data_IF_403904789959
#
_entry.id   IF_403904789959
#
_cell.length_a   1.000
_cell.length_b   1.000
_cell.length_c   1.000
_cell.angle_alpha   90.00
_cell.angle_beta   90.00
_cell.angle_gamma   90.00
#
_symmetry.space_group_name_H-M   'P 1'
#
loop_
_entity.id
_entity.type
_entity.pdbx_description
1 polymer ?
#
# COMPACT_ATOMS: atom_id res chain seq x y z
N UNK A 1 -15.32 -11.60 -3.22
CA UNK A 1 -14.06 -11.16 -3.52
C UNK A 1 -13.86 -10.51 -1.86
N UNK A 2 -13.15 -11.28 -0.54
CA UNK A 2 -12.63 -11.19 0.61
C UNK A 2 -12.42 -9.95 0.43
N UNK A 3 -12.80 -8.89 1.77
CA UNK A 3 -11.79 -7.47 2.18
C UNK A 3 -10.27 -7.72 2.93
N UNK A 4 -9.44 -7.66 2.02
CA UNK A 4 -8.22 -7.56 2.55
C UNK A 4 -7.97 -6.25 2.89
N UNK A 5 -7.59 -6.16 4.20
CA UNK A 5 -7.35 -4.84 4.76
C UNK A 5 -5.62 -4.62 4.96
N UNK A 6 -4.87 -3.06 4.53
CA UNK A 6 -4.19 -2.77 4.49
C UNK A 6 -3.28 -1.61 5.26
N UNK A 7 -2.79 -0.79 5.58
CA UNK A 7 -2.61 0.07 6.40
C UNK A 7 -1.58 1.26 4.93
N UNK A 8 -1.87 1.74 4.00
CA UNK A 8 -1.46 2.42 3.14
C UNK A 8 -0.37 3.88 3.75
N UNK A 9 0.74 4.13 3.00
CA UNK A 9 1.12 5.53 3.55
C UNK A 9 0.49 6.33 3.49
N UNK A 10 0.80 7.44 4.29
CA UNK A 10 0.36 8.65 4.08
C UNK A 10 -0.25 9.51 2.68
N UNK A 11 0.14 9.35 1.70
CA UNK A 11 0.54 9.51 0.74
C UNK A 11 -0.26 9.49 -0.07
N UNK A 12 -0.94 8.16 -0.04
CA UNK A 12 -2.32 7.58 -0.50
C UNK A 12 -3.60 7.33 0.26
N UNK A 13 -3.30 7.65 1.46
CA UNK A 13 -4.65 7.59 2.54
C UNK A 13 -5.58 9.10 2.40
N UNK A 14 -4.47 10.21 2.57
CA UNK A 14 -5.06 11.42 1.55
C UNK A 14 -5.65 11.20 0.69
N UNK A 15 -5.25 10.94 -0.15
CA UNK A 15 -5.95 11.05 -1.38
C UNK A 15 -7.19 10.02 -1.39
N UNK A 16 -7.70 9.43 -0.50
CA UNK A 16 -8.75 8.15 -0.52
C UNK A 16 -10.45 9.66 0.03
N UNK A 17 -9.97 10.28 0.43
CA UNK A 17 -10.92 11.54 1.00
C UNK A 17 -11.51 12.00 -0.30
N UNK A 18 -10.25 12.67 -0.95
CA UNK A 18 -10.58 13.75 -1.70
C UNK A 18 -11.35 12.66 -3.21
N UNK A 19 -10.90 11.78 -3.46
CA UNK A 19 -11.92 10.67 -4.13
C UNK A 19 -12.61 10.68 -3.71
N UNK A 20 -13.51 10.44 -2.58
CA UNK A 20 -14.60 9.86 -1.98
C UNK A 20 -15.44 11.46 -2.20
N UNK A 21 -14.87 12.80 -2.03
CA UNK A 21 -15.81 13.85 -1.62
C UNK A 21 -16.19 14.15 -3.53
N UNK A 22 -15.14 14.07 -4.31
CA UNK A 22 -15.26 13.89 -5.73
C UNK A 22 -16.47 13.51 -6.22
N UNK A 23 -16.46 11.76 -5.79
CA UNK A 23 -17.15 11.20 -5.92
C UNK A 23 -18.48 11.25 -5.77
N UNK A 24 -18.85 11.80 -4.68
CA UNK A 24 -20.15 12.00 -3.87
C UNK A 24 -20.45 12.98 -4.62
N UNK A 25 -20.18 14.06 -4.71
CA UNK A 25 -20.52 15.35 -5.28
C UNK A 25 -21.60 15.22 -6.76
N UNK A 26 -20.93 13.84 -7.44
CA UNK A 26 -21.50 13.64 -9.03
C UNK A 26 -22.56 12.40 -8.78
N UNK A 27 -22.70 11.37 -7.73
CA UNK A 27 -22.97 10.28 -7.44
C UNK A 27 -23.70 10.12 -6.17
N UNK A 28 -24.61 11.03 -5.45
CA UNK A 28 -25.82 10.77 -4.63
C UNK A 28 -26.00 9.36 -4.62
N UNK A 29 -25.96 8.75 -3.53
CA UNK A 29 -26.68 7.22 -2.59
C UNK A 29 -25.78 6.40 -3.00
N UNK A 30 -24.34 6.56 -3.77
CA UNK A 30 -23.30 5.50 -4.28
C UNK A 30 -22.23 5.25 -2.56
N UNK A 31 -21.46 4.74 -2.44
CA UNK A 31 -20.45 4.53 -1.61
C UNK A 31 -19.44 3.25 -2.25
N UNK A 32 -18.18 4.22 -2.42
CA UNK A 32 -16.71 3.27 -2.60
C UNK A 32 -16.54 2.63 -1.83
N UNK A 33 -16.04 1.61 -2.94
CA UNK A 33 -15.49 0.20 -1.97
C UNK A 33 -14.30 0.05 -2.32
N UNK A 34 -13.45 0.89 -1.55
CA UNK A 34 -11.50 0.50 -1.97
C UNK A 34 -10.96 -0.90 -2.21
N UNK A 35 -10.84 -1.28 -3.88
CA UNK A 35 -10.01 -2.83 -3.58
C UNK A 35 -8.72 -2.58 -3.89
N UNK A 36 -7.59 -2.53 -2.63
CA UNK A 36 -6.78 -2.54 -2.72
C UNK A 36 -5.64 -3.92 -3.27
N UNK A 37 -6.45 -5.12 -3.43
CA UNK A 37 -5.83 -6.06 -3.81
C UNK A 37 -5.82 -6.30 -5.48
N UNK A 38 -6.37 -4.91 -6.34
CA UNK A 38 -6.68 -5.45 -7.41
C UNK A 38 -5.97 -3.62 -7.79
N UNK A 39 -5.20 -3.28 -7.13
CA UNK A 39 -4.55 -1.54 -7.62
C UNK A 39 -2.82 -2.04 -6.97
N UNK A 40 -2.43 -1.08 -8.30
CA UNK A 40 -1.45 -1.09 -8.76
C UNK A 40 -0.62 0.08 -8.56
N UNK A 41 0.60 0.24 -8.98
CA UNK A 41 1.18 1.83 -9.46
C UNK A 41 2.68 1.53 -9.35
N UNK A 42 3.23 2.52 -9.80
CA UNK A 42 4.94 2.91 -9.98
C UNK A 42 5.52 3.86 -8.81
N UNK A 43 6.64 3.23 -8.45
CA UNK A 43 7.03 3.83 -7.45
C UNK A 43 8.68 3.88 -7.96
N UNK A 44 9.64 4.88 -7.61
CA UNK A 44 10.91 5.08 -7.51
C UNK A 44 11.44 4.46 -6.22
N UNK A 45 12.19 3.64 -6.54
CA UNK A 45 13.02 3.07 -5.67
C UNK A 45 14.68 3.45 -5.73
N UNK A 46 15.27 3.87 -4.51
CA UNK A 46 16.74 3.98 -4.33
C UNK A 46 17.50 3.81 -3.76
N UNK A 47 18.39 3.61 -4.75
CA UNK A 47 19.36 2.32 -3.47
C UNK A 47 21.02 3.17 -3.91
N UNK A 48 22.05 2.14 -3.07
CA UNK A 48 23.30 3.00 -3.57
C UNK A 48 24.04 2.74 -5.34
N UNK A 49 23.25 2.06 -5.97
CA UNK A 49 23.68 1.80 -7.08
C UNK A 49 23.06 2.69 -7.58
N UNK A 50 21.62 3.19 -7.51
CA UNK A 50 21.19 3.60 -8.60
C UNK A 50 19.55 3.90 -8.15
N UNK A 51 18.29 4.54 -9.05
CA UNK A 51 17.59 5.20 -9.27
C UNK A 51 16.74 3.77 -10.04
N UNK A 52 15.56 3.34 -9.37
CA UNK A 52 14.75 1.94 -10.47
C UNK A 52 13.23 2.68 -9.97
N UNK A 53 12.42 2.47 -11.16
CA UNK A 53 11.11 2.54 -10.72
C UNK A 53 10.26 1.19 -11.33
N UNK A 54 10.02 1.08 -10.13
CA UNK A 54 9.34 -0.40 -10.12
C UNK A 54 7.59 -0.47 -9.89
N UNK A 55 7.17 -1.54 -10.88
CA UNK A 55 5.48 -1.34 -11.11
C UNK A 55 5.08 -2.46 -10.04
N UNK A 56 4.24 -1.89 -9.10
CA UNK A 56 4.19 -3.21 -7.50
C UNK A 56 2.78 -3.12 -7.47
N UNK A 57 2.39 -3.87 -6.95
CA UNK A 57 0.88 -3.95 -6.01
C UNK A 57 0.93 -3.27 -5.11
N UNK A 58 -0.45 -2.37 -4.29
CA UNK A 58 -0.52 -1.94 -3.46
C UNK A 58 0.17 -2.47 -2.03
N UNK A 59 -0.40 -4.09 -1.85
CA UNK A 59 0.50 -4.66 -1.00
C UNK A 59 2.29 -4.61 -0.91
N UNK A 60 2.62 -4.92 -2.08
CA UNK A 60 4.25 -4.80 -2.14
C UNK A 60 4.69 -3.27 -1.47
N UNK A 61 4.12 -2.24 -2.47
CA UNK A 61 3.88 -0.93 -1.93
C UNK A 61 4.03 -0.30 0.00
N UNK A 62 2.92 -1.06 0.42
CA UNK A 62 2.70 -1.13 1.73
C UNK A 62 3.85 -1.55 1.94
N UNK A 63 4.17 -2.95 2.13
CA UNK A 63 5.72 -3.82 2.67
C UNK A 63 6.99 -2.56 2.71
N UNK A 64 6.93 -2.27 1.56
CA UNK A 64 8.63 -1.26 0.41
C UNK A 64 8.55 -0.04 1.78
N UNK A 65 7.26 0.53 1.96
CA UNK A 65 6.82 1.73 2.41
C UNK A 65 7.93 1.76 4.30
N UNK A 66 7.79 0.70 4.61
CA UNK A 66 8.62 0.21 5.95
C UNK A 66 9.55 0.39 6.36
N UNK A 67 10.57 0.24 5.34
CA UNK A 67 12.04 1.17 5.00
C UNK A 67 12.05 2.54 4.80
N UNK A 68 10.97 3.13 4.58
CA UNK A 68 11.66 4.48 3.61
C UNK A 68 12.14 5.65 5.07
N UNK A 69 11.51 5.28 6.51
CA UNK A 69 12.49 6.18 7.50
C UNK A 69 13.67 4.86 7.88
N UNK A 70 14.17 3.94 7.61
CA UNK A 70 14.97 3.15 7.94
C UNK A 70 15.00 2.37 6.97
N UNK A 71 16.25 2.83 5.92
CA UNK A 71 16.55 2.00 4.86
C UNK A 71 17.10 0.74 4.88
N UNK A 72 18.19 1.10 5.80
CA UNK A 72 19.35 -0.32 6.08
C UNK A 72 19.15 -1.19 7.56
N UNK A 73 17.87 -0.85 8.13
CA UNK A 73 17.23 -1.77 9.19
C UNK A 73 16.98 -3.27 8.55
N UNK A 74 16.95 -3.94 9.36
CA UNK A 74 15.88 -5.52 9.48
C UNK A 74 15.11 -4.96 10.06
N UNK A 75 13.76 -5.39 9.44
CA UNK A 75 12.55 -5.59 9.59
C UNK A 75 11.89 -6.93 10.12
N UNK A 76 11.89 -7.24 11.25
CA UNK A 76 11.38 -8.46 11.18
C UNK A 76 9.83 -8.85 10.74
N UNK A 77 9.32 -10.32 10.18
CA UNK A 77 7.70 -10.62 9.66
C UNK A 77 6.85 -10.11 11.01
N UNK A 78 7.05 -10.15 11.98
CA UNK A 78 5.75 -10.11 13.01
C UNK A 78 5.76 -8.27 13.15
N UNK A 79 6.61 -7.58 12.91
CA UNK A 79 6.90 -5.49 12.78
C UNK A 79 6.58 -5.57 11.44
N UNK A 80 6.84 -6.03 10.07
CA UNK A 80 6.09 -6.12 8.65
C UNK A 80 4.51 -6.31 8.80
N UNK A 81 3.97 -6.75 9.83
CA UNK A 81 2.85 -7.47 9.71
C UNK A 81 1.92 -6.24 10.63
N UNK A 82 2.74 -5.93 11.41
CA UNK A 82 1.43 -4.68 12.48
C UNK A 82 2.28 -3.71 11.51
N UNK A 83 2.77 -3.26 10.42
CA UNK A 83 3.18 -1.61 9.95
C UNK A 83 2.22 -1.94 9.15
N UNK A 84 1.85 -3.05 8.41
CA UNK A 84 0.91 -3.23 6.92
C UNK A 84 -0.66 -3.53 7.80
N UNK A 85 -0.50 -4.35 8.43
CA UNK A 85 -1.83 -4.44 8.63
C UNK A 85 -2.04 -5.86 7.54
N UNK A 86 -1.56 -6.46 6.83
CA UNK A 86 -1.70 -7.41 6.04
C UNK A 86 -2.18 -8.89 6.89
N UNK A 87 -2.90 -9.49 6.11
CA UNK A 87 -3.22 -10.75 6.79
C UNK A 87 -2.04 -11.78 6.69
N UNK A 88 -1.65 -13.07 7.04
CA UNK A 88 -0.32 -13.54 7.45
C UNK A 88 -0.04 -14.14 5.67
N UNK A 89 -1.01 -15.01 4.73
CA UNK A 89 -1.16 -15.30 4.27
C UNK A 89 -0.53 -14.50 2.98
N UNK A 90 -1.32 -13.57 2.88
CA UNK A 90 -1.15 -12.36 2.02
C UNK A 90 0.79 -11.34 1.86
N UNK A 91 0.54 -11.09 3.22
CA UNK A 91 1.78 -10.79 3.17
C UNK A 91 3.02 -11.82 3.08
N UNK A 92 2.47 -13.02 3.48
CA UNK A 92 3.77 -14.33 2.51
C UNK A 92 3.68 -14.17 1.50
N UNK A 93 2.96 -14.15 0.50
CA UNK A 93 2.58 -13.47 -0.90
C UNK A 93 3.44 -12.45 -1.17
N UNK A 94 3.40 -11.92 -0.60
CA UNK A 94 3.49 -10.38 -0.95
C UNK A 94 5.13 -10.43 -0.77
N UNK A 95 6.24 -11.03 0.00
CA UNK A 95 7.16 -11.16 0.28
C UNK A 95 8.19 -12.22 -0.19
N UNK A 96 7.43 -12.80 -1.18
CA UNK A 96 8.24 -14.54 -1.68
C UNK A 96 8.18 -14.13 -3.23
#
# INVERSE_FOLDING_TARGET
>A
SEKVFVSLPTELEDLIPEVEDFYKKNHSGRKLHWHHLMSNGIITFKNEVGQYDLEVTTFQLAVLFAWNQRPREKISFENLKLATELPDAELRRTLW
#
